data_IF_439644503929
#
_entry.id   IF_439644503929
#
_cell.length_a   1.000
_cell.length_b   1.000
_cell.length_c   1.000
_cell.angle_alpha   90.00
_cell.angle_beta   90.00
_cell.angle_gamma   90.00
#
_symmetry.space_group_name_H-M   'P 1'
#
loop_
_entity.id
_entity.type
_entity.pdbx_description
1 polymer ?
#
# COMPACT_ATOMS: atom_id res chain seq x y z
N UNK A 1 5.60 1.93 8.38
CA UNK A 1 6.13 1.01 8.39
C UNK A 1 6.46 -0.03 7.46
N UNK A 2 7.75 -0.32 7.33
CA UNK A 2 8.55 -1.10 6.07
C UNK A 2 8.16 -2.74 6.09
N UNK A 3 7.79 -2.94 4.90
CA UNK A 3 7.25 -3.75 4.46
C UNK A 3 8.73 -4.62 4.01
N UNK A 4 8.56 -5.95 4.16
CA UNK A 4 9.69 -7.04 3.44
C UNK A 4 9.10 -8.21 3.58
N UNK A 5 9.74 -8.79 2.59
CA UNK A 5 8.83 -10.43 2.19
C UNK A 5 8.49 -11.11 2.92
N UNK A 6 9.76 -11.20 3.58
CA UNK A 6 9.32 -12.11 5.26
C UNK A 6 9.50 -13.68 5.06
N UNK A 7 9.26 -14.93 5.58
CA UNK A 7 9.89 -16.33 5.50
C UNK A 7 8.71 -16.19 4.89
N UNK A 8 9.06 -17.42 3.55
CA UNK A 8 8.36 -18.29 3.02
C UNK A 8 7.38 -17.70 1.88
N UNK A 9 7.34 -16.27 2.10
CA UNK A 9 6.24 -15.93 0.54
C UNK A 9 6.70 -14.80 -0.12
N UNK A 10 6.22 -14.75 -1.33
CA UNK A 10 6.93 -14.14 -2.55
C UNK A 10 7.06 -12.48 -2.21
N UNK A 11 7.19 -11.46 -3.24
CA UNK A 11 7.17 -10.27 -2.83
C UNK A 11 4.96 -10.11 -2.99
N UNK A 12 4.73 -10.69 -3.82
CA UNK A 12 3.64 -10.82 -4.55
C UNK A 12 2.33 -11.00 -3.32
N UNK A 13 2.89 -11.98 -2.91
CA UNK A 13 1.69 -12.40 -1.61
C UNK A 13 2.30 -11.59 -0.46
N UNK A 14 3.44 -10.99 -0.02
CA UNK A 14 3.73 -9.98 1.13
C UNK A 14 2.48 -8.77 0.87
N UNK A 15 2.71 -8.18 -0.41
CA UNK A 15 2.03 -7.38 -1.10
C UNK A 15 0.65 -7.26 -0.56
N UNK A 16 0.00 -8.42 -1.27
CA UNK A 16 -1.37 -8.69 -1.38
C UNK A 16 -1.65 -8.74 -0.31
N UNK A 17 -0.79 -9.24 0.97
CA UNK A 17 -1.64 -9.31 2.45
C UNK A 17 -2.09 -8.07 3.24
N UNK A 18 -0.94 -7.28 2.92
CA UNK A 18 -1.28 -5.87 3.47
C UNK A 18 -2.80 -5.09 2.48
N UNK A 19 -2.50 -5.21 1.83
CA UNK A 19 -3.70 -4.57 0.78
C UNK A 19 -4.55 -5.41 0.73
N UNK A 20 -5.41 -6.65 0.98
CA UNK A 20 -6.21 -7.31 1.57
C UNK A 20 -6.48 -7.07 3.18
N UNK A 21 -5.57 -6.64 3.99
CA UNK A 21 -5.71 -6.20 5.22
C UNK A 21 -6.35 -5.02 4.97
N UNK A 22 -5.62 -4.31 4.71
CA UNK A 22 -6.65 -2.44 4.40
C UNK A 22 -7.77 -2.70 3.48
N UNK A 23 -8.23 -3.58 2.47
CA UNK A 23 -9.16 -3.44 1.87
C UNK A 23 -10.45 -4.11 2.27
N UNK A 24 -10.16 -4.81 3.88
CA UNK A 24 -11.32 -5.42 4.40
C UNK A 24 -12.43 -4.71 4.28
N UNK A 25 -13.57 -5.52 3.79
CA UNK A 25 -15.19 -5.28 3.24
C UNK A 25 -15.63 -4.76 4.67
N UNK A 26 -15.69 -5.03 5.98
CA UNK A 26 -16.17 -4.73 7.10
C UNK A 26 -15.88 -2.84 7.45
N UNK A 27 -14.57 -3.07 7.12
CA UNK A 27 -14.10 -1.70 7.82
C UNK A 27 -13.99 -0.26 6.41
N UNK A 28 -14.23 -1.17 4.89
CA UNK A 28 -14.31 -0.48 3.91
C UNK A 28 -15.08 -0.03 3.28
N UNK A 29 -16.77 -0.32 3.73
CA UNK A 29 -18.22 -0.35 3.19
C UNK A 29 -17.84 -0.70 1.99
N UNK A 30 -17.63 -2.02 1.87
CA UNK A 30 -17.25 -3.37 0.85
C UNK A 30 -16.51 -2.57 -0.69
N UNK A 31 -15.53 -1.28 0.06
CA UNK A 31 -14.63 -1.58 -0.65
C UNK A 31 -14.52 0.35 -1.26
N UNK A 32 -15.95 0.79 -1.23
CA UNK A 32 -16.42 2.20 -1.38
C UNK A 32 -15.27 3.47 -0.64
N UNK A 33 -14.87 3.10 0.58
CA UNK A 33 -13.87 3.77 0.86
C UNK A 33 -12.95 3.49 0.66
N UNK A 34 -12.38 3.02 -0.36
CA UNK A 34 -10.95 2.60 -0.98
C UNK A 34 -10.62 4.16 -1.87
N UNK A 35 -9.78 3.89 -2.18
CA UNK A 35 -9.09 5.32 -3.45
C UNK A 35 -7.22 4.63 -3.76
N UNK A 36 -7.31 4.63 -5.05
CA UNK A 36 -5.61 4.39 -5.17
C UNK A 36 -5.55 5.63 -6.19
N UNK A 37 -4.06 5.86 -5.68
CA UNK A 37 -3.17 7.40 -6.60
C UNK A 37 -2.06 6.48 -7.22
N UNK A 38 -2.17 6.88 -8.10
CA UNK A 38 -0.36 6.31 -9.35
C UNK A 38 -0.62 4.82 -9.00
N UNK A 39 -1.69 4.04 -8.96
CA UNK A 39 -1.81 2.69 -8.63
C UNK A 39 -3.70 2.64 -9.00
N UNK A 40 -4.01 1.26 -9.52
CA UNK A 40 -5.74 1.06 -9.64
C UNK A 40 -5.56 0.25 -7.96
N UNK A 41 -6.40 0.02 -7.29
CA UNK A 41 -6.32 -0.54 -6.13
C UNK A 41 -6.28 -2.40 -6.42
N UNK A 42 -6.89 -2.65 -7.23
CA UNK A 42 -7.05 -4.41 -7.77
C UNK A 42 -5.69 -4.60 -8.31
N UNK A 43 -5.10 -4.01 -8.59
CA UNK A 43 -3.53 -4.43 -9.68
C UNK A 43 -2.68 -3.63 -8.57
N UNK A 44 -2.29 -3.08 -7.60
CA UNK A 44 -1.43 -2.67 -6.76
C UNK A 44 -0.17 -3.24 -6.53
N UNK A 45 -0.19 -4.81 -6.23
CA UNK A 45 0.31 -5.80 -5.89
C UNK A 45 1.38 -6.13 -7.31
N UNK A 46 0.93 -5.99 -8.71
CA UNK A 46 1.51 -6.14 -9.69
C UNK A 46 2.17 -4.77 -10.08
N UNK A 47 1.45 -3.66 -9.82
CA UNK A 47 2.08 -2.34 -10.05
C UNK A 47 3.31 -2.16 -9.31
N UNK A 48 3.23 -2.67 -8.08
CA UNK A 48 4.96 -2.43 -7.31
C UNK A 48 5.61 -3.22 -7.76
N UNK A 49 5.13 -4.41 -8.30
CA UNK A 49 6.55 -5.74 -8.78
C UNK A 49 6.88 -4.47 -9.76
N UNK A 50 6.27 -4.36 -10.96
CA UNK A 50 6.83 -3.93 -12.03
C UNK A 50 7.62 -2.23 -11.34
N UNK A 51 7.10 -1.64 -10.88
CA UNK A 51 7.95 -0.58 -10.28
C UNK A 51 9.18 -0.94 -10.18
N UNK A 52 8.67 -1.76 -8.85
CA UNK A 52 10.60 -2.58 -8.37
C UNK A 52 11.15 -3.22 -9.47
N UNK A 53 10.99 -3.71 -10.53
CA UNK A 53 11.72 -4.45 -12.13
C UNK A 53 12.20 -3.05 -12.64
N UNK A 54 11.60 -2.14 -12.73
CA UNK A 54 12.04 -0.98 -13.46
C UNK A 54 12.79 -0.22 -12.82
N UNK A 55 12.98 0.25 -11.32
CA UNK A 55 13.80 0.84 -10.55
C UNK A 55 15.25 -0.15 -10.69
N UNK A 56 15.26 -1.51 -11.05
CA UNK A 56 16.56 -2.34 -10.52
C UNK A 56 16.89 -2.28 -12.34
N UNK A 57 16.21 -2.17 -13.39
CA UNK A 57 16.43 -1.94 -14.72
C UNK A 57 17.35 -0.75 -14.82
N UNK A 58 16.58 0.73 -14.83
CA UNK A 58 17.12 1.55 -14.34
C UNK A 58 18.22 1.94 -13.46
N UNK A 59 18.70 1.39 -12.71
CA UNK A 59 19.65 1.38 -11.47
C UNK A 59 20.90 0.24 -11.31
N UNK A 60 20.47 -0.51 -11.64
CA UNK A 60 21.16 -2.24 -11.58
C UNK A 60 21.14 -2.28 -9.96
N UNK A 61 20.35 -1.66 -8.82
CA UNK A 61 20.83 -1.62 -7.25
C UNK A 61 19.40 -2.99 -7.00
N UNK A 62 20.27 -4.07 -6.28
CA UNK A 62 19.38 -4.99 -6.20
C UNK A 62 19.80 -5.30 -4.50
N UNK A 63 18.65 -5.09 -3.44
CA UNK A 63 18.89 -5.39 -1.98
C UNK A 63 18.21 -6.54 -1.80
N UNK A 64 18.90 -7.33 -1.29
CA UNK A 64 18.53 -8.99 -0.69
C UNK A 64 17.55 -9.35 0.35
N UNK A 65 18.00 -9.57 1.53
CA UNK A 65 17.15 -10.11 1.93
C UNK A 65 16.37 -8.85 3.02
N UNK A 66 17.05 -7.71 3.20
CA UNK A 66 16.72 -6.81 3.94
C UNK A 66 15.86 -5.99 3.27
N UNK A 67 15.54 -6.07 1.62
CA UNK A 67 15.23 -4.93 0.54
C UNK A 67 13.77 -4.53 1.38
N UNK A 68 13.41 -3.62 1.22
CA UNK A 68 11.75 -2.86 2.02
C UNK A 68 11.45 -2.90 0.52
N UNK A 69 10.29 -3.68 0.66
CA UNK A 69 9.24 -3.30 -0.97
C UNK A 69 7.90 -2.83 -0.94
N UNK A 70 8.06 -2.14 0.23
CA UNK A 70 6.99 -0.87 0.55
C UNK A 70 7.10 -0.67 2.30
N UNK A 71 6.22 0.53 1.95
CA UNK A 71 5.99 1.36 3.44
C UNK A 71 4.40 1.47 4.22
N UNK A 72 3.85 1.04 4.79
CA UNK A 72 2.78 0.75 5.09
C UNK A 72 2.84 1.78 5.93
N UNK A 73 2.33 3.04 5.95
CA UNK A 73 1.63 4.22 6.81
C UNK A 73 0.30 4.18 7.46
N UNK A 74 -0.30 4.58 8.74
CA UNK A 74 -1.35 4.55 9.43
C UNK A 74 -2.16 5.55 9.92
N UNK A 75 -2.66 6.23 9.31
CA UNK A 75 -3.38 7.39 10.56
C UNK A 75 -4.71 6.88 11.07
N UNK A 76 -4.61 6.95 12.29
CA UNK A 76 -5.51 6.90 13.31
C UNK A 76 -6.10 7.61 14.26
N UNK A 77 -7.86 7.85 13.93
CA UNK A 77 -8.40 8.97 15.01
C UNK A 77 -9.64 8.25 15.65
N UNK A 78 -9.92 9.13 17.03
CA UNK A 78 -10.58 8.34 17.70
C UNK A 78 -12.02 8.23 17.09
N UNK A 79 -12.94 7.20 17.81
CA UNK A 79 -14.70 7.21 17.44
C UNK A 79 -15.13 8.80 17.62
N UNK A 80 -16.05 8.70 15.93
CA UNK A 80 -16.34 10.32 16.18
C UNK A 80 -15.68 11.60 15.84
N UNK A 81 -14.63 11.43 15.75
CA UNK A 81 -13.97 12.25 15.75
C UNK A 81 -13.69 12.69 14.35
N UNK A 82 -13.90 11.34 13.14
CA UNK A 82 -13.81 12.65 11.99
C UNK A 82 -14.96 11.30 11.05
N UNK A 83 -15.51 11.26 10.00
CA UNK A 83 -16.35 10.68 9.38
C UNK A 83 -15.25 9.57 8.35
N UNK A 84 -15.70 8.36 8.32
CA UNK A 84 -14.62 7.69 7.35
C UNK A 84 -14.38 8.12 5.86
N UNK A 85 -15.11 9.70 5.34
CA UNK A 85 -15.17 9.55 3.98
C UNK A 85 -13.59 10.80 4.23
N UNK A 86 -13.94 11.61 5.18
CA UNK A 86 -12.92 12.83 5.86
C UNK A 86 -11.67 11.41 6.06
N UNK A 87 -11.35 10.78 6.48
CA UNK A 87 -10.51 10.03 6.75
C UNK A 87 -9.70 9.69 5.63
N UNK A 88 -10.68 9.01 4.64
CA UNK A 88 -10.49 8.81 3.38
C UNK A 88 -9.85 9.74 2.51
N UNK A 89 -10.14 10.65 2.09
CA UNK A 89 -10.10 12.13 2.25
C UNK A 89 -8.72 12.67 2.78
N UNK A 90 -8.57 12.69 3.63
CA UNK A 90 -6.66 12.81 4.24
C UNK A 90 -5.91 12.08 4.09
N UNK A 91 -6.00 10.83 3.70
CA UNK A 91 -5.14 9.55 3.26
C UNK A 91 -4.81 10.26 1.87
N UNK A 92 -5.81 10.45 0.70
CA UNK A 92 -5.72 11.08 -0.66
C UNK A 92 -4.56 11.58 -0.60
N UNK A 93 -5.11 13.09 0.11
CA UNK A 93 -4.38 14.53 0.37
C UNK A 93 -3.08 13.99 0.67
N UNK A 94 -2.53 13.36 1.77
CA UNK A 94 -1.56 12.58 2.43
C UNK A 94 -0.63 11.76 1.34
N UNK A 95 -1.41 10.80 0.57
CA UNK A 95 -0.37 10.64 -0.28
C UNK A 95 -0.01 11.09 -1.53
N UNK A 96 -0.60 11.68 -2.47
CA UNK A 96 -0.49 12.99 -2.94
C UNK A 96 0.83 14.12 -2.81
N UNK A 97 1.26 14.22 -1.64
CA UNK A 97 2.29 14.95 -0.91
C UNK A 97 3.49 14.42 -1.07
N UNK A 98 3.68 13.45 -1.54
CA UNK A 98 4.99 12.17 -1.39
C UNK A 98 5.09 11.77 -3.00
N UNK A 99 4.50 12.52 -4.10
CA UNK A 99 4.27 12.84 -5.53
C UNK A 99 5.11 13.65 -6.05
#
# INVERSE_FOLDING_TARGET
>A
MPLHIGKGRTESQAISDIIDYAANPQKTDNGKLITGYGCDSRTADAEFLLAKRQYIAATGRVRGADDVIAYHVRQSFRPEEITPEEANRLGVEFAKRFT
#
